data_IF_656210758544
#
_entry.id   IF_656210758544
#
_cell.length_a   1.000
_cell.length_b   1.000
_cell.length_c   1.000
_cell.angle_alpha   90.00
_cell.angle_beta   90.00
_cell.angle_gamma   90.00
#
_symmetry.space_group_name_H-M   'P 1'
#
loop_
_entity.id
_entity.type
_entity.pdbx_description
1 polymer ?
#
# COMPACT_ATOMS: atom_id res chain seq x y z
N UNK A 1 18.64 -6.94 9.05
CA UNK A 1 17.25 -7.55 8.36
C UNK A 1 17.26 -7.83 7.01
N UNK A 2 17.10 -9.13 6.17
CA UNK A 2 17.50 -9.60 5.31
C UNK A 2 16.68 -8.88 4.19
N UNK A 3 16.80 -8.65 2.60
CA UNK A 3 16.09 -8.09 2.01
C UNK A 3 14.80 -8.90 2.00
N UNK A 4 14.13 -10.38 2.10
CA UNK A 4 12.65 -11.00 1.64
C UNK A 4 11.80 -10.07 3.08
N UNK A 5 12.50 -9.95 3.83
CA UNK A 5 11.55 -10.07 5.15
C UNK A 5 11.41 -8.10 4.54
N UNK A 6 12.04 -7.25 4.34
CA UNK A 6 11.24 -5.87 3.81
C UNK A 6 10.90 -6.13 2.77
N UNK A 7 10.77 -6.89 1.31
CA UNK A 7 9.74 -6.76 0.47
C UNK A 7 8.79 -8.17 0.94
N UNK A 8 8.57 -8.73 1.56
CA UNK A 8 7.24 -9.67 1.32
C UNK A 8 7.13 -10.28 3.18
N UNK A 9 7.12 -9.06 4.42
CA UNK A 9 7.99 -9.23 5.92
C UNK A 9 6.06 -9.48 6.60
N UNK A 10 4.53 -9.06 5.69
CA UNK A 10 3.41 -9.02 6.00
C UNK A 10 2.97 -10.68 5.09
N UNK A 11 3.03 -11.21 4.23
CA UNK A 11 2.80 -12.65 3.81
C UNK A 11 3.83 -13.25 4.67
N UNK A 12 5.18 -13.26 5.13
CA UNK A 12 5.53 -14.19 5.89
C UNK A 12 5.11 -14.26 7.57
N UNK A 13 5.04 -13.03 7.97
CA UNK A 13 4.14 -13.10 9.25
C UNK A 13 2.73 -13.72 9.28
N UNK A 14 1.77 -13.18 8.37
CA UNK A 14 0.72 -13.84 8.03
C UNK A 14 0.74 -15.11 8.41
N UNK A 15 1.98 -15.91 7.02
CA UNK A 15 1.96 -17.05 6.76
C UNK A 15 2.15 -18.09 7.77
N UNK A 16 3.05 -17.23 8.56
CA UNK A 16 3.55 -18.01 9.68
C UNK A 16 2.60 -18.38 10.62
N UNK A 17 1.99 -17.27 11.27
CA UNK A 17 0.79 -17.22 11.76
C UNK A 17 -0.28 -18.06 11.99
N UNK A 18 -0.48 -18.26 10.43
CA UNK A 18 -1.78 -19.40 10.26
C UNK A 18 -1.08 -20.97 10.18
N UNK A 19 0.35 -21.10 9.35
CA UNK A 19 0.61 -22.40 9.40
C UNK A 19 0.26 -22.84 11.42
N UNK A 20 0.88 -21.83 12.06
CA UNK A 20 1.26 -21.88 13.70
C UNK A 20 -0.46 -22.41 14.40
N UNK A 21 -0.57 -21.62 13.77
CA UNK A 21 -2.48 -21.60 14.39
C UNK A 21 -3.12 -23.21 13.81
N UNK A 22 -3.14 -23.31 12.62
CA UNK A 22 -3.29 -24.50 11.98
C UNK A 22 -2.50 -25.85 12.67
N UNK A 23 -1.35 -25.74 13.18
CA UNK A 23 -0.53 -26.85 13.35
C UNK A 23 -1.07 -26.76 15.34
N UNK A 24 -1.58 -25.75 15.78
CA UNK A 24 -2.06 -25.92 17.38
C UNK A 24 -3.64 -26.60 17.38
N UNK A 25 -4.56 -26.27 16.18
CA UNK A 25 -5.94 -26.53 16.20
C UNK A 25 -5.44 -28.20 15.81
N UNK A 26 -4.45 -28.33 14.60
CA UNK A 26 -4.41 -29.91 14.76
C UNK A 26 -3.63 -30.81 15.71
N UNK A 27 -3.11 -30.48 16.83
CA UNK A 27 -2.68 -30.76 17.90
C UNK A 27 -3.49 -30.84 18.99
N UNK A 28 -4.54 -29.81 19.34
CA UNK A 28 -5.54 -29.84 20.18
C UNK A 28 -6.35 -30.71 20.00
N UNK A 29 -6.88 -30.49 18.50
CA UNK A 29 -8.21 -31.47 18.13
C UNK A 29 -7.66 -32.59 18.47
N UNK A 30 -6.39 -33.39 18.36
CA UNK A 30 -6.05 -34.43 18.71
C UNK A 30 -6.46 -35.19 20.25
N UNK A 31 -5.69 -33.88 21.00
CA UNK A 31 -6.01 -34.31 21.91
C UNK A 31 -7.51 -34.61 22.81
N UNK A 32 -8.17 -33.72 21.99
CA UNK A 32 -9.61 -33.78 22.39
C UNK A 32 -10.27 -35.10 21.76
N UNK A 33 -10.02 -35.57 20.44
CA UNK A 33 -10.25 -36.84 19.69
C UNK A 33 -9.76 -38.29 20.63
N UNK A 34 -8.43 -37.91 21.08
CA UNK A 34 -8.19 -39.20 21.35
C UNK A 34 -8.87 -39.42 23.09
N UNK A 35 -9.07 -38.51 23.87
CA UNK A 35 -10.06 -38.69 25.18
C UNK A 35 -11.59 -39.07 24.98
N UNK A 36 -12.15 -38.09 23.58
CA UNK A 36 -13.37 -38.93 23.34
C UNK A 36 -13.00 -40.17 22.96
N UNK A 37 -12.48 -41.16 22.14
CA UNK A 37 -12.41 -42.34 22.24
C UNK A 37 -12.05 -43.45 22.74
N UNK A 38 -11.03 -42.75 23.86
CA UNK A 38 -10.92 -43.31 25.00
C UNK A 38 -12.15 -43.94 26.05
N UNK A 39 -12.92 -42.73 26.25
CA UNK A 39 -14.19 -42.56 26.81
C UNK A 39 -15.40 -43.39 26.15
N UNK A 40 -15.37 -43.78 25.13
CA UNK A 40 -15.83 -44.58 24.29
C UNK A 40 -15.36 -46.49 24.21
N UNK A 41 -14.08 -46.38 25.02
CA UNK A 41 -13.26 -47.82 24.92
C UNK A 41 -12.80 -48.01 23.59
N UNK A 42 -12.75 -47.25 22.91
CA UNK A 42 -11.93 -47.29 21.60
C UNK A 42 -10.18 -47.30 21.03
N UNK A 43 -9.63 -47.64 19.91
CA UNK A 43 -8.23 -47.16 20.61
C UNK A 43 -8.42 -46.13 19.13
N UNK A 44 -7.48 -44.93 19.65
CA UNK A 44 -7.42 -43.80 18.61
C UNK A 44 -6.52 -44.08 17.76
N UNK A 45 -7.41 -44.45 16.40
CA UNK A 45 -6.54 -44.37 15.30
C UNK A 45 -6.61 -43.08 14.69
N UNK A 46 -5.23 -42.81 13.88
CA UNK A 46 -5.06 -41.51 13.04
C UNK A 46 -5.98 -41.71 11.49
N UNK A 47 -5.37 -42.92 10.93
CA UNK A 47 -6.05 -43.27 9.87
C UNK A 47 -7.54 -44.23 10.00
N UNK A 48 -8.04 -44.58 9.87
CA UNK A 48 -9.56 -45.43 9.56
C UNK A 48 -10.71 -45.02 9.37
N UNK A 49 -11.92 -45.53 9.38
CA UNK A 49 -13.29 -44.76 8.47
C UNK A 49 -13.65 -43.97 10.10
N UNK A 50 -13.14 -43.87 11.08
CA UNK A 50 -13.62 -42.81 12.21
C UNK A 50 -11.94 -42.73 12.82
N UNK A 51 -10.80 -42.74 11.73
CA UNK A 51 -9.83 -42.04 12.56
C UNK A 51 -10.05 -39.86 12.35
N UNK A 52 -8.87 -40.14 12.90
CA UNK A 52 -8.77 -38.34 13.18
C UNK A 52 -8.56 -37.58 12.26
N UNK A 53 -8.51 -38.01 10.97
CA UNK A 53 -8.00 -37.47 9.86
C UNK A 53 -9.22 -36.91 9.15
N UNK A 54 -10.17 -37.71 9.54
CA UNK A 54 -12.01 -37.51 8.82
C UNK A 54 -12.59 -36.45 10.12
N UNK A 55 -11.93 -36.37 10.84
CA UNK A 55 -12.64 -35.22 12.33
C UNK A 55 -11.71 -34.10 12.15
N UNK A 56 -10.80 -34.27 11.85
CA UNK A 56 -9.57 -32.68 11.68
C UNK A 56 -10.16 -32.44 10.16
N UNK A 57 -10.30 -33.22 9.15
CA UNK A 57 -10.78 -32.92 8.04
C UNK A 57 -12.19 -31.78 7.81
N UNK A 58 -13.12 -32.66 8.43
CA UNK A 58 -14.57 -31.95 8.98
C UNK A 58 -14.36 -30.52 9.57
N UNK A 59 -13.73 -30.39 11.05
CA UNK A 59 -13.09 -29.38 11.75
C UNK A 59 -12.57 -27.71 10.53
N UNK A 60 -11.47 -28.39 9.76
CA UNK A 60 -10.82 -27.96 9.11
C UNK A 60 -11.73 -27.33 7.92
N UNK A 61 -12.74 -27.62 6.96
CA UNK A 61 -13.67 -27.98 6.14
C UNK A 61 -14.73 -27.05 6.39
N UNK A 62 -15.20 -27.31 8.10
CA UNK A 62 -16.32 -26.33 8.12
C UNK A 62 -15.89 -24.61 8.14
N UNK A 63 -14.75 -24.94 9.58
CA UNK A 63 -14.18 -22.95 9.11
C UNK A 63 -13.94 -22.21 8.06
N UNK A 64 -13.53 -23.49 6.79
CA UNK A 64 -13.51 -23.03 5.65
C UNK A 64 -14.56 -22.55 4.90
N UNK A 65 -15.60 -23.06 4.94
CA UNK A 65 -16.88 -23.13 4.76
C UNK A 65 -17.65 -21.93 4.86
N UNK A 66 -17.69 -21.75 6.31
CA UNK A 66 -17.92 -20.77 7.39
C UNK A 66 -17.26 -19.00 6.62
N UNK A 67 -15.75 -19.38 6.66
CA UNK A 67 -15.13 -18.18 5.99
C UNK A 67 -15.55 -17.74 4.30
N UNK A 68 -15.89 -18.46 3.87
CA UNK A 68 -15.91 -18.57 2.19
C UNK A 68 -17.54 -17.77 2.11
N UNK A 69 -18.06 -18.67 3.18
CA UNK A 69 -19.83 -18.45 2.93
C UNK A 69 -19.63 -16.67 3.21
N UNK A 70 -18.86 -16.24 4.44
CA UNK A 70 -18.61 -14.77 5.07
C UNK A 70 -18.22 -14.08 3.29
N UNK A 71 -16.94 -14.33 3.11
CA UNK A 71 -16.23 -13.46 2.12
C UNK A 71 -17.26 -13.63 0.70
N UNK A 72 -17.96 -14.10 0.55
CA UNK A 72 -19.08 -14.52 -0.81
C UNK A 72 -20.44 -13.29 -0.24
N UNK A 73 -20.96 -13.42 0.99
CA UNK A 73 -21.98 -12.37 1.27
C UNK A 73 -21.58 -11.03 1.57
N UNK A 74 -20.32 -11.20 1.83
CA UNK A 74 -19.88 -9.97 2.02
C UNK A 74 -19.68 -9.09 1.03
N UNK A 75 -19.09 -9.77 -0.36
CA UNK A 75 -18.64 -9.23 -1.82
C UNK A 75 -20.56 -9.15 -2.44
N UNK A 76 -21.03 -10.15 -2.53
CA UNK A 76 -22.39 -9.68 -2.59
C UNK A 76 -23.17 -8.69 -1.89
N UNK A 77 -22.99 -8.46 -0.48
CA UNK A 77 -24.13 -7.46 -0.22
C UNK A 77 -23.31 -6.31 -0.58
N UNK A 78 -21.95 -5.79 -0.54
CA UNK A 78 -21.47 -4.62 -0.64
C UNK A 78 -21.42 -4.12 -2.32
N UNK A 79 -21.59 -5.43 -3.43
CA UNK A 79 -22.07 -4.84 -4.90
C UNK A 79 -23.17 -4.47 -4.84
N UNK A 80 -24.33 -5.25 -4.32
CA UNK A 80 -26.04 -4.78 -4.32
C UNK A 80 -26.67 -4.38 -3.20
N UNK A 81 -25.93 -3.68 -2.33
CA UNK A 81 -26.42 -2.90 -1.06
C UNK A 81 -25.19 -1.32 -1.40
N UNK A 82 -25.14 -1.21 -2.70
CA UNK A 82 -24.40 0.45 -3.05
C UNK A 82 -25.25 1.32 -2.62
N UNK A 83 -24.90 2.02 -1.05
CA UNK A 83 -25.17 3.40 -0.77
C UNK A 83 -25.76 4.46 -1.65
N UNK A 84 -26.79 4.95 -2.30
CA UNK A 84 -26.81 5.61 -3.37
C UNK A 84 -26.14 7.12 -2.60
N UNK A 85 -25.34 7.60 -3.57
CA UNK A 85 -24.52 8.65 -3.01
C UNK A 85 -23.14 8.02 -2.46
N UNK A 86 -21.94 7.45 -2.45
CA UNK A 86 -20.66 6.91 -1.61
C UNK A 86 -19.98 7.32 -3.07
N UNK A 87 -19.06 8.32 -2.19
CA UNK A 87 -17.77 8.77 -2.96
C UNK A 87 -17.24 8.13 -3.63
N UNK A 88 -17.43 6.65 -3.71
CA UNK A 88 -16.43 5.88 -4.38
C UNK A 88 -17.51 4.92 -5.79
N UNK A 89 -18.70 5.97 -5.82
CA UNK A 89 -19.89 5.52 -7.62
C UNK A 89 -18.73 5.51 -8.58
N UNK A 90 -19.78 4.69 -9.46
CA UNK A 90 -19.55 4.58 -10.25
C UNK A 90 -19.16 6.17 -11.10
N UNK A 91 -20.49 6.76 -11.06
CA UNK A 91 -20.96 7.95 -11.22
C UNK A 91 -19.91 9.31 -10.62
N UNK A 92 -19.43 8.70 -9.77
CA UNK A 92 -18.03 10.23 -9.33
C UNK A 92 -17.01 9.70 -10.31
N UNK A 93 -16.21 8.81 -11.01
CA UNK A 93 -15.82 8.45 -11.69
C UNK A 93 -15.80 9.31 -12.78
N UNK A 94 -16.68 9.42 -13.85
CA UNK A 94 -17.16 9.83 -15.01
C UNK A 94 -17.41 11.81 -14.44
N UNK A 95 -17.89 12.30 -13.26
CA UNK A 95 -17.62 13.11 -12.95
C UNK A 95 -16.52 13.88 -12.52
N UNK A 96 -15.41 13.06 -12.22
CA UNK A 96 -13.82 13.07 -12.24
C UNK A 96 -13.08 12.99 -13.44
N UNK A 97 -13.26 12.30 -14.22
CA UNK A 97 -12.76 12.50 -16.09
C UNK A 97 -13.58 13.88 -16.20
N UNK A 98 -14.92 14.15 -16.11
CA UNK A 98 -15.13 15.36 -16.90
C UNK A 98 -14.78 16.67 -15.99
N UNK A 99 -14.79 16.51 -14.91
CA UNK A 99 -13.79 17.96 -14.15
C UNK A 99 -12.43 17.86 -14.49
N UNK A 100 -11.49 16.88 -14.68
CA UNK A 100 -10.11 16.41 -15.45
C UNK A 100 -10.16 17.28 -16.91
N UNK A 101 -10.97 16.70 -17.94
CA UNK A 101 -11.41 17.77 -18.78
C UNK A 101 -11.21 19.20 -19.10
N UNK A 102 -12.04 19.57 -17.90
CA UNK A 102 -12.47 20.64 -17.48
C UNK A 102 -11.14 21.32 -17.17
N UNK A 103 -10.59 21.29 -16.40
CA UNK A 103 -9.20 21.92 -16.32
C UNK A 103 -8.38 21.66 -17.19
N UNK A 104 -7.87 20.48 -17.40
CA UNK A 104 -7.22 20.56 -18.82
C UNK A 104 -7.14 21.73 -20.14
N UNK A 105 -8.43 21.59 -20.45
CA UNK A 105 -9.39 22.81 -21.16
C UNK A 105 -9.45 23.90 -20.97
N UNK A 106 -9.41 24.71 -19.75
CA UNK A 106 -8.86 25.38 -19.31
C UNK A 106 -7.47 25.77 -19.22
N UNK A 107 -6.51 24.96 -18.65
CA UNK A 107 -5.28 25.15 -18.96
C UNK A 107 -4.71 25.34 -20.58
N UNK A 108 -5.38 24.60 -21.30
CA UNK A 108 -5.15 25.05 -22.78
C UNK A 108 -5.55 26.21 -23.17
N UNK A 109 -6.50 26.47 -22.03
CA UNK A 109 -6.80 28.16 -23.10
C UNK A 109 -6.01 29.20 -22.21
N UNK A 110 -5.34 28.90 -21.06
CA UNK A 110 -4.83 30.25 -20.27
C UNK A 110 -2.88 29.97 -20.74
N UNK A 111 -2.62 28.69 -21.30
CA UNK A 111 -1.04 28.51 -21.78
C UNK A 111 -0.60 29.77 -22.83
N UNK A 112 -1.22 29.56 -23.88
CA UNK A 112 -1.06 31.04 -24.64
C UNK A 112 -0.90 32.51 -24.56
N UNK A 113 -2.19 33.26 -23.49
CA UNK A 113 -1.99 34.09 -22.88
C UNK A 113 -0.68 34.18 -21.69
N UNK A 114 -0.38 32.85 -20.76
CA UNK A 114 0.57 32.74 -19.65
C UNK A 114 1.74 32.99 -19.92
N UNK A 115 1.94 32.11 -21.16
CA UNK A 115 3.45 31.91 -22.50
C UNK A 115 3.60 33.07 -22.90
N UNK A 116 2.53 34.22 -23.45
CA UNK A 116 3.03 35.70 -23.84
C UNK A 116 3.41 36.57 -22.39
N UNK A 117 2.56 36.09 -21.77
CA UNK A 117 2.61 37.19 -20.20
C UNK A 117 3.87 37.02 -19.51
N UNK A 118 4.52 35.88 -19.85
CA UNK A 118 5.71 35.79 -19.28
C UNK A 118 7.02 35.79 -19.91
N UNK A 119 6.46 35.68 -21.94
CA UNK A 119 7.88 36.21 -22.13
C UNK A 119 7.74 37.52 -22.54
N UNK A 120 6.68 38.50 -21.81
CA UNK A 120 6.58 39.61 -21.66
C UNK A 120 7.23 40.49 -20.49
N UNK A 121 6.54 39.72 -19.26
CA UNK A 121 7.66 39.97 -17.80
C UNK A 121 9.23 39.42 -17.86
N UNK A 122 9.77 38.33 -18.84
CA UNK A 122 11.01 38.28 -19.16
C UNK A 122 11.03 39.13 -20.30
N UNK A 123 11.85 40.34 -20.67
CA UNK A 123 12.28 40.65 -21.33
C UNK A 123 14.07 40.29 -21.70
N UNK A 124 14.24 39.41 -22.36
CA UNK A 124 16.17 39.11 -22.89
C UNK A 124 16.58 39.30 -21.55
N UNK A 125 17.26 38.13 -20.56
CA UNK A 125 18.24 38.23 -19.95
C UNK A 125 19.56 38.27 -20.88
N UNK A 126 19.58 39.61 -21.32
CA UNK A 126 20.49 40.22 -22.21
C UNK A 126 21.92 39.78 -21.38
N UNK A 127 22.40 38.62 -21.33
CA UNK A 127 23.89 38.56 -20.91
C UNK A 127 24.45 39.35 -21.58
N UNK A 128 24.78 40.07 -21.17
CA UNK A 128 25.60 41.86 -21.24
C UNK A 128 27.51 40.92 -21.21
N UNK A 129 28.06 40.91 -22.05
CA UNK A 129 29.53 40.79 -21.66
C UNK A 129 30.19 41.34 -20.93
N UNK A 130 30.13 40.88 -19.34
CA UNK A 130 30.58 41.97 -18.20
C UNK A 130 32.09 42.23 -19.38
N UNK A 131 32.32 43.03 -19.42
CA UNK A 131 34.00 43.10 -19.74
C UNK A 131 34.35 43.18 -18.57
N UNK A 132 35.61 42.18 -18.26
CA UNK A 132 36.37 41.64 -17.56
C UNK A 132 37.20 42.99 -16.84
N UNK A 133 36.50 44.21 -16.20
CA UNK A 133 37.84 44.82 -15.67
C UNK A 133 38.93 44.09 -14.50
N UNK A 134 39.89 43.90 -15.14
CA UNK A 134 40.84 42.78 -15.12
C UNK A 134 41.57 43.66 -13.53
N UNK A 135 40.69 44.05 -12.62
CA UNK A 135 41.40 44.45 -11.59
C UNK A 135 42.81 43.40 -10.90
N UNK A 136 43.94 43.51 -10.91
CA UNK A 136 44.62 43.46 -10.34
C UNK A 136 44.22 42.88 -9.09
N UNK A 137 44.06 41.80 -8.26
CA UNK A 137 44.00 41.40 -6.87
C UNK A 137 45.45 40.83 -6.82
N UNK A 138 46.40 41.77 -5.80
CA UNK A 138 48.08 41.57 -5.55
C UNK A 138 47.42 41.11 -4.11
N UNK A 139 48.14 39.33 -4.13
CA UNK A 139 48.22 38.86 -2.84
C UNK A 139 49.06 39.70 -1.68
N UNK A 140 48.58 39.87 -0.36
CA UNK A 140 48.71 40.25 0.71
C UNK A 140 47.98 40.04 1.84
N UNK A 141 47.76 39.00 2.82
CA UNK A 141 47.48 38.50 3.86
C UNK A 141 48.53 39.80 5.04
N UNK A 142 47.56 39.65 6.24
CA UNK A 142 46.10 39.40 6.58
C UNK A 142 46.65 40.74 7.90
N UNK A 143 45.52 41.41 8.06
CA UNK A 143 44.91 42.26 9.28
C UNK A 143 43.35 42.28 9.55
N UNK A 144 43.13 42.29 10.79
CA UNK A 144 41.82 42.25 11.68
C UNK A 144 41.03 43.82 11.15
N UNK A 145 40.06 43.37 11.33
CA UNK A 145 38.83 44.60 11.57
C UNK A 145 37.49 44.10 10.50
N UNK A 146 36.18 43.86 10.85
CA UNK A 146 35.36 43.21 10.13
C UNK A 146 35.24 44.85 8.87
N UNK A 147 34.76 43.72 7.71
CA UNK A 147 33.51 44.52 7.22
C UNK A 147 33.31 43.14 6.46
N UNK A 148 32.13 42.81 6.82
CA UNK A 148 31.35 41.56 5.29
C UNK A 148 31.31 42.48 4.50
N UNK A 149 32.01 41.96 3.01
CA UNK A 149 30.94 42.70 2.15
C UNK A 149 30.50 41.36 1.40
N UNK A 150 29.28 41.84 1.35
CA UNK A 150 27.90 41.35 0.33
C UNK A 150 28.72 41.44 -0.93
N UNK A 151 28.92 39.97 -1.37
CA UNK A 151 28.02 39.85 -2.97
C UNK A 151 27.91 38.62 -3.04
#
# INVERSE_FOLDING_TARGET
MSRRWKTHGLSITVGTMFVAAWMLQTLLGWGEFVTEQTALGEDPQVLGPNGYLWSWGRATFENWQSEFLQVFVFIVLTTFLVHRRSHESPDTDYQTEAALRRIEARLASLEGPIRRADLALWPEATITPSRSRRSTCGKSAPAATGRICSA
#
